data_IF_535234033527
#
_entry.id   IF_535234033527
#
_cell.length_a   1.000
_cell.length_b   1.000
_cell.length_c   1.000
_cell.angle_alpha   90.00
_cell.angle_beta   90.00
_cell.angle_gamma   90.00
#
_symmetry.space_group_name_H-M   'P 1'
#
loop_
_entity.id
_entity.type
_entity.pdbx_description
1 polymer ?
#
# COMPACT_ATOMS: atom_id res chain seq x y z
N UNK A 1 -14.22 9.20 -27.95
CA UNK A 1 -15.57 9.90 -27.29
C UNK A 1 -16.10 9.42 -25.69
N UNK A 2 -16.52 10.56 -25.00
CA UNK A 2 -17.00 10.69 -23.71
C UNK A 2 -18.14 10.38 -23.42
N UNK A 3 -18.36 9.62 -22.72
CA UNK A 3 -20.00 9.26 -22.08
C UNK A 3 -20.73 10.54 -22.32
N UNK A 4 -20.47 11.95 -21.96
CA UNK A 4 -20.86 12.96 -22.33
C UNK A 4 -21.48 13.15 -23.75
N UNK A 5 -20.33 13.08 -24.76
CA UNK A 5 -21.03 13.08 -25.97
C UNK A 5 -22.47 12.15 -26.84
N UNK A 6 -21.94 10.65 -26.17
CA UNK A 6 -23.03 9.61 -26.19
C UNK A 6 -24.65 10.15 -25.83
N UNK A 7 -24.39 10.93 -23.97
CA UNK A 7 -25.46 11.37 -23.39
C UNK A 7 -26.16 12.79 -24.25
N UNK A 8 -25.52 13.50 -24.81
CA UNK A 8 -25.64 14.99 -25.86
C UNK A 8 -26.83 14.49 -27.11
N UNK A 9 -26.08 12.92 -27.44
CA UNK A 9 -26.93 12.93 -28.83
C UNK A 9 -27.75 12.01 -28.89
N UNK A 10 -28.21 11.43 -27.61
CA UNK A 10 -29.12 10.42 -27.22
C UNK A 10 -30.11 11.95 -27.03
N UNK A 11 -29.91 12.86 -25.97
CA UNK A 11 -30.70 14.00 -25.83
C UNK A 11 -31.59 14.48 -26.73
N UNK A 12 -30.45 14.99 -27.74
CA UNK A 12 -31.05 15.32 -29.17
C UNK A 12 -31.82 14.11 -30.12
N UNK A 13 -31.64 13.25 -29.99
CA UNK A 13 -32.89 12.49 -30.72
C UNK A 13 -33.72 12.57 -29.65
N UNK A 14 -33.89 12.38 -28.28
CA UNK A 14 -35.21 12.11 -27.65
C UNK A 14 -36.06 13.69 -27.64
N UNK A 15 -35.06 15.16 -27.71
CA UNK A 15 -35.84 16.24 -28.09
C UNK A 15 -36.66 15.84 -29.37
N UNK A 16 -35.99 15.29 -30.49
CA UNK A 16 -36.84 15.25 -32.05
C UNK A 16 -37.89 14.63 -32.19
N UNK A 17 -38.05 13.81 -30.79
CA UNK A 17 -38.82 12.35 -30.89
C UNK A 17 -40.22 13.42 -29.97
N UNK A 18 -40.00 14.76 -29.71
CA UNK A 18 -41.31 15.06 -28.65
C UNK A 18 -41.51 13.91 -27.50
N UNK A 19 -40.63 13.12 -26.84
CA UNK A 19 -40.78 12.28 -26.02
C UNK A 19 -40.04 12.83 -24.83
N UNK A 20 -41.03 13.59 -23.88
CA UNK A 20 -40.97 14.35 -22.25
C UNK A 20 -40.08 12.95 -21.46
N UNK A 21 -40.82 11.58 -21.50
CA UNK A 21 -40.24 10.60 -20.64
C UNK A 21 -38.52 10.31 -20.82
N UNK A 22 -38.40 9.91 -22.42
CA UNK A 22 -37.17 9.83 -23.05
C UNK A 22 -35.90 11.28 -22.09
N UNK A 23 -36.26 12.31 -22.18
CA UNK A 23 -35.29 13.17 -21.60
C UNK A 23 -35.08 13.10 -20.50
N UNK A 24 -35.98 12.58 -19.48
CA UNK A 24 -36.03 13.12 -18.14
C UNK A 24 -34.80 11.20 -17.65
N UNK A 25 -35.63 9.92 -18.39
CA UNK A 25 -34.56 8.98 -18.51
C UNK A 25 -33.04 9.20 -18.75
N UNK A 26 -32.77 9.90 -19.77
CA UNK A 26 -31.77 10.25 -20.34
C UNK A 26 -30.69 11.23 -19.01
N UNK A 27 -31.40 11.82 -18.29
CA UNK A 27 -30.71 12.82 -17.01
C UNK A 27 -30.85 11.79 -16.17
N UNK A 28 -31.71 11.28 -15.93
CA UNK A 28 -31.06 10.24 -14.41
C UNK A 28 -30.04 9.27 -14.78
N UNK A 29 -29.81 8.81 -15.92
CA UNK A 29 -28.76 8.18 -16.46
C UNK A 29 -27.54 8.97 -16.71
N UNK A 30 -27.77 10.06 -16.84
CA UNK A 30 -26.74 10.76 -16.76
C UNK A 30 -26.00 11.10 -15.08
N UNK A 31 -26.86 11.03 -14.04
CA UNK A 31 -26.58 11.26 -13.04
C UNK A 31 -25.88 10.18 -12.01
N UNK A 32 -26.58 8.84 -12.87
CA UNK A 32 -26.35 7.86 -11.91
C UNK A 32 -25.22 7.25 -12.61
N UNK A 33 -24.87 7.87 -14.06
CA UNK A 33 -23.23 7.56 -14.67
C UNK A 33 -22.34 8.30 -13.87
N UNK A 34 -22.29 9.46 -13.52
CA UNK A 34 -21.65 10.43 -13.10
C UNK A 34 -21.44 10.05 -11.69
N UNK A 35 -22.16 9.36 -10.93
CA UNK A 35 -21.91 8.86 -9.20
C UNK A 35 -21.43 7.77 -9.12
N UNK A 36 -21.61 6.92 -10.34
CA UNK A 36 -20.31 5.34 -10.96
C UNK A 36 -19.47 6.08 -11.63
N UNK A 37 -18.67 7.24 -11.99
CA UNK A 37 -17.77 7.47 -12.25
C UNK A 37 -17.14 8.24 -11.14
N UNK A 38 -18.09 8.99 -10.16
CA UNK A 38 -16.86 9.60 -9.37
C UNK A 38 -16.54 7.91 -7.83
N UNK A 39 -17.39 7.19 -8.04
CA UNK A 39 -16.84 5.80 -7.20
C UNK A 39 -15.92 5.03 -7.24
N UNK A 40 -16.00 4.67 -8.98
CA UNK A 40 -14.83 4.40 -9.87
C UNK A 40 -13.30 5.00 -9.28
N UNK A 41 -13.86 6.23 -9.36
CA UNK A 41 -11.91 7.31 -9.21
C UNK A 41 -11.91 7.08 -7.64
N UNK A 42 -13.06 7.20 -6.78
CA UNK A 42 -12.74 7.02 -4.97
C UNK A 42 -12.04 5.13 -4.87
N UNK A 43 -12.30 4.00 -5.65
CA UNK A 43 -12.15 3.14 -5.72
C UNK A 43 -10.68 2.37 -6.21
N UNK A 44 -10.63 3.33 -7.33
CA UNK A 44 -8.92 3.30 -7.82
C UNK A 44 -8.05 3.87 -6.73
N UNK A 45 -8.30 5.03 -6.45
CA UNK A 45 -7.50 5.81 -5.58
C UNK A 45 -7.16 4.92 -4.19
N UNK A 46 -8.79 4.22 -3.07
CA UNK A 46 -8.16 3.18 -2.79
C UNK A 46 -7.35 2.51 -3.06
N UNK A 47 -7.27 1.63 -4.04
CA UNK A 47 -6.75 0.61 -4.37
C UNK A 47 -5.21 1.27 -4.83
N UNK A 48 -4.89 2.42 -5.31
CA UNK A 48 -3.79 2.65 -5.08
C UNK A 48 -3.18 3.42 -3.83
N UNK A 49 -3.58 3.44 -2.99
CA UNK A 49 -3.29 3.79 -2.25
C UNK A 49 -2.68 2.42 -0.79
N UNK A 50 -3.63 1.89 -1.05
CA UNK A 50 -3.41 0.35 -0.43
C UNK A 50 -2.45 -0.46 -1.00
N UNK A 51 -1.78 -0.23 -2.54
CA UNK A 51 -0.99 -1.31 -3.42
C UNK A 51 0.56 -0.20 -3.12
N UNK A 52 0.46 0.98 -2.80
CA UNK A 52 1.95 1.80 -2.30
C UNK A 52 1.83 1.52 -1.01
N UNK A 53 0.96 1.12 -0.05
CA UNK A 53 1.29 0.89 1.17
C UNK A 53 1.82 -0.99 1.36
N UNK A 54 1.26 -1.78 0.06
CA UNK A 54 1.56 -2.79 0.23
C UNK A 54 2.76 -3.22 -0.89
N UNK A 55 3.54 -2.58 -1.71
CA UNK A 55 4.70 -2.60 -2.13
C UNK A 55 5.86 -2.28 -1.08
N UNK A 56 5.62 -1.89 -0.17
CA UNK A 56 6.64 -1.75 1.32
C UNK A 56 6.95 -3.01 2.10
N UNK A 57 5.88 -4.14 1.90
CA UNK A 57 5.82 -5.04 2.73
C UNK A 57 6.46 -6.45 2.05
N UNK A 58 6.45 -6.69 0.35
CA UNK A 58 6.73 -7.66 0.00
C UNK A 58 8.86 -7.99 -0.10
N UNK A 59 9.47 -6.84 0.30
CA UNK A 59 10.78 -7.29 0.87
C UNK A 59 10.79 -7.47 2.38
N UNK A 60 10.10 -7.51 3.41
CA UNK A 60 10.29 -7.71 4.59
C UNK A 60 11.12 -9.27 5.00
N UNK A 61 12.08 -9.65 5.58
CA UNK A 61 12.54 -10.41 5.81
C UNK A 61 12.68 -10.30 7.59
N UNK A 62 12.09 -11.57 8.20
CA UNK A 62 12.09 -11.59 9.65
C UNK A 62 13.42 -12.31 9.91
N UNK A 63 14.86 -11.52 10.81
CA UNK A 63 15.79 -12.81 11.22
C UNK A 63 15.83 -12.55 12.00
N UNK A 64 15.92 -13.38 13.15
CA UNK A 64 16.42 -12.96 14.85
C UNK A 64 14.95 -12.20 15.41
N UNK A 65 15.06 -11.61 16.06
CA UNK A 65 13.80 -10.68 16.73
C UNK A 65 13.66 -9.11 15.78
N UNK A 66 14.17 -9.21 14.09
CA UNK A 66 14.10 -7.87 13.78
C UNK A 66 13.67 -8.19 12.37
N UNK A 67 13.19 -7.33 11.51
CA UNK A 67 12.86 -7.56 10.65
C UNK A 67 13.52 -6.25 9.54
N UNK A 68 14.06 -6.82 8.27
CA UNK A 68 14.89 -6.49 7.20
C UNK A 68 14.22 -5.93 5.92
N UNK A 69 14.78 -5.31 5.34
CA UNK A 69 14.25 -4.96 3.74
C UNK A 69 15.39 -5.15 2.81
N UNK A 70 14.92 -6.79 2.14
CA UNK A 70 15.94 -6.82 0.99
C UNK A 70 15.73 -5.68 -0.32
N UNK A 71 17.14 -5.10 -0.85
CA UNK A 71 16.90 -4.50 -1.69
C UNK A 71 17.91 -5.30 -2.43
N UNK A 72 17.84 -4.59 -3.84
CA UNK A 72 18.55 -5.26 -5.14
C UNK A 72 20.06 -5.76 -4.79
N UNK A 73 20.58 -6.59 -5.06
CA UNK A 73 22.06 -6.98 -4.55
C UNK A 73 22.03 -7.62 -3.58
N UNK A 74 21.25 -8.20 -3.04
CA UNK A 74 21.16 -9.51 -2.00
C UNK A 74 21.29 -8.13 -0.55
N UNK A 75 21.66 -6.96 -0.41
CA UNK A 75 22.06 -5.70 0.89
C UNK A 75 20.73 -5.89 1.43
N UNK A 76 20.55 -6.43 2.92
CA UNK A 76 19.69 -6.35 3.91
C UNK A 76 19.63 -4.79 4.67
N UNK A 77 18.75 -4.07 4.48
CA UNK A 77 18.47 -2.81 5.10
C UNK A 77 18.05 -2.79 6.43
N UNK A 78 18.55 -2.29 7.86
CA UNK A 78 17.59 -2.38 8.98
C UNK A 78 18.42 -2.17 9.49
N UNK A 79 18.35 -2.81 11.25
CA UNK A 79 17.22 -3.68 11.90
C UNK A 79 16.25 -2.89 12.27
N UNK A 80 14.61 -3.09 11.69
CA UNK A 80 13.70 -2.90 12.29
C UNK A 80 12.70 -3.50 13.20
N UNK A 81 11.95 -2.69 13.70
CA UNK A 81 11.40 -3.02 14.95
C UNK A 81 9.90 -4.18 14.23
N UNK A 82 10.40 -5.47 14.90
CA UNK A 82 9.32 -6.32 15.31
C UNK A 82 7.95 -6.20 15.78
N UNK A 83 8.23 -5.37 16.58
CA UNK A 83 6.73 -5.15 17.59
C UNK A 83 5.93 -3.63 17.07
N UNK A 84 6.38 -2.52 16.57
CA UNK A 84 5.83 -1.76 15.62
C UNK A 84 5.47 -1.73 14.35
N UNK A 85 5.66 -2.97 13.94
CA UNK A 85 5.67 -3.68 12.17
C UNK A 85 4.29 -4.20 12.70
N UNK A 86 4.33 -5.24 14.12
CA UNK A 86 3.34 -6.52 13.88
C UNK A 86 2.07 -5.44 14.80
N UNK A 87 1.83 -4.09 15.23
CA UNK A 87 0.88 -4.29 16.38
C UNK A 87 0.33 -2.52 14.83
N UNK A 88 1.20 -2.02 14.51
CA UNK A 88 1.00 -0.82 13.89
C UNK A 88 1.33 -0.72 11.91
N UNK A 89 1.93 -2.10 11.71
CA UNK A 89 2.23 -1.64 10.16
C UNK A 89 3.33 -0.73 10.04
N UNK A 90 4.01 -0.55 11.11
CA UNK A 90 4.94 0.82 10.64
C UNK A 90 6.60 0.14 11.07
N UNK A 91 7.38 0.57 9.77
CA UNK A 91 8.58 0.21 9.88
C UNK A 91 9.64 1.36 10.64
N UNK A 92 9.76 0.93 11.82
CA UNK A 92 10.58 1.78 12.78
C UNK A 92 12.02 1.50 13.05
N UNK A 93 12.59 1.99 12.38
CA UNK A 93 14.40 1.78 12.37
C UNK A 93 14.53 1.83 13.85
N UNK A 94 15.42 0.90 14.17
CA UNK A 94 16.02 0.41 15.40
C UNK A 94 17.64 0.91 15.51
N UNK A 95 18.02 1.95 16.58
CA UNK A 95 19.24 2.39 17.17
C UNK A 95 20.00 1.59 17.86
N UNK A 96 21.53 1.30 16.93
CA UNK A 96 22.23 0.58 17.52
C UNK A 96 23.41 0.91 18.50
N UNK A 97 23.35 0.42 19.77
CA UNK A 97 24.44 0.57 20.84
C UNK A 97 24.94 -0.47 21.28
N UNK A 98 26.36 -0.79 20.51
CA UNK A 98 27.09 -1.95 21.03
C UNK A 98 26.71 -3.07 20.82
N UNK A 99 25.98 -4.05 21.84
CA UNK A 99 25.27 -5.36 21.09
C UNK A 99 23.90 -5.58 21.26
N UNK A 100 23.27 -4.13 21.45
CA UNK A 100 21.79 -4.48 20.97
C UNK A 100 21.27 -3.19 20.13
N UNK A 101 19.93 -3.63 19.54
CA UNK A 101 18.89 -2.81 18.73
C UNK A 101 18.09 -2.24 19.95
N UNK A 102 17.86 -0.94 19.96
CA UNK A 102 16.76 -0.28 20.81
C UNK A 102 15.55 0.07 19.66
N UNK A 103 14.48 0.31 20.05
CA UNK A 103 13.31 0.75 19.34
C UNK A 103 13.34 2.40 20.07
N UNK A 104 12.82 3.91 19.55
CA UNK A 104 13.36 4.75 20.00
C UNK A 104 11.29 4.71 20.70
N UNK A 105 10.01 4.50 19.65
CA UNK A 105 9.23 4.22 19.84
C UNK A 105 8.63 3.47 21.24
N UNK A 106 8.80 2.27 20.79
CA UNK A 106 8.09 1.27 21.97
C UNK A 106 8.80 0.79 22.84
N UNK A 107 10.19 1.15 22.82
CA UNK A 107 11.35 0.70 24.11
C UNK A 107 11.69 -0.70 24.29
N UNK A 108 11.28 -1.46 22.64
CA UNK A 108 11.44 -2.52 22.41
C UNK A 108 13.31 -2.72 22.35
N UNK A 109 13.94 -3.83 22.80
CA UNK A 109 14.93 -3.93 22.71
C UNK A 109 15.69 -5.44 22.20
N UNK A 110 16.63 -5.69 21.29
CA UNK A 110 17.02 -7.25 21.30
C UNK A 110 18.32 -7.38 20.63
N UNK A 111 19.47 -8.31 21.23
CA UNK A 111 21.03 -8.72 21.43
C UNK A 111 20.73 -9.18 19.99
N UNK A 112 19.91 -9.93 19.28
CA UNK A 112 19.88 -10.46 18.41
C UNK A 112 19.78 -10.21 16.67
N UNK A 113 20.30 -9.03 16.97
CA UNK A 113 20.10 -8.73 15.97
C UNK A 113 21.37 -8.89 14.91
N UNK A 114 22.51 -9.03 15.59
CA UNK A 114 23.84 -9.72 14.54
C UNK A 114 23.99 -11.06 14.51
N UNK A 115 23.00 -11.91 14.29
CA UNK A 115 22.89 -12.97 13.88
C UNK A 115 23.40 -13.27 12.42
N UNK A 116 23.44 -12.15 12.00
CA UNK A 116 23.46 -11.91 10.07
C UNK A 116 25.03 -11.82 10.00
N UNK A 117 25.64 -12.78 10.29
CA UNK A 117 27.19 -13.25 10.00
C UNK A 117 27.14 -13.99 9.10
N UNK A 118 26.61 -13.83 7.31
CA UNK A 118 27.30 -14.72 6.58
C UNK A 118 28.45 -14.90 6.53
N UNK A 119 29.47 -16.52 7.18
CA UNK A 119 30.56 -16.66 7.00
C UNK A 119 31.00 -16.82 8.34
N UNK A 120 30.85 -17.62 9.74
CA UNK A 120 32.01 -18.12 10.71
C UNK A 120 30.76 -18.82 11.77
N UNK A 121 30.67 -20.19 11.70
CA UNK A 121 30.64 -20.76 12.48
C UNK A 121 32.29 -20.20 13.71
N UNK A 122 31.75 -19.72 14.83
CA UNK A 122 33.01 -19.14 15.66
C UNK A 122 32.81 -20.18 17.17
N UNK A 123 31.90 -21.29 17.43
CA UNK A 123 32.30 -21.95 18.28
C UNK A 123 32.38 -23.54 18.21
N UNK A 124 33.11 -24.15 17.38
CA UNK A 124 33.96 -25.23 17.32
C UNK A 124 35.69 -25.04 17.26
N UNK A 125 35.65 -24.00 18.50
CA UNK A 125 37.35 -24.03 18.41
C UNK A 125 37.12 -23.90 20.12
N UNK A 126 37.54 -25.17 20.93
CA UNK A 126 37.78 -25.70 22.10
C UNK A 126 37.25 -27.04 22.13
#
# INVERSE_FOLDING_TARGET
MGIYDVIKDAVNIAQKADNIELYRMILDIQKETLDLLEENRNLKDKIRNLKEVNITNDNLILKGHCYYIEKSHGILDGPFCTTCWDKDKKLIRMYIAGNFATCHVCKFYTSDYKKIKWGCRAYECL
#
